data_IF_193950678934
#
_entry.id   IF_193950678934
#
_cell.length_a   1.000
_cell.length_b   1.000
_cell.length_c   1.000
_cell.angle_alpha   90.00
_cell.angle_beta   90.00
_cell.angle_gamma   90.00
#
_symmetry.space_group_name_H-M   'P 1'
#
loop_
_entity.id
_entity.type
_entity.pdbx_description
1 polymer ?
#
# COMPACT_ATOMS: atom_id res chain seq x y z
N UNK A 1 -15.60 10.49 -21.91
CA UNK A 1 -16.27 9.81 -20.97
C UNK A 1 -17.57 8.83 -21.45
N UNK A 2 -18.06 9.24 -22.38
CA UNK A 2 -19.02 8.40 -23.15
C UNK A 2 -18.73 7.23 -23.54
N UNK A 3 -17.45 6.85 -24.35
CA UNK A 3 -17.17 5.65 -25.01
C UNK A 3 -16.70 5.00 -23.56
N UNK A 4 -15.96 5.29 -22.41
CA UNK A 4 -16.04 4.17 -21.46
C UNK A 4 -17.62 3.62 -20.43
N UNK A 5 -18.47 4.32 -20.56
CA UNK A 5 -19.66 4.21 -19.99
C UNK A 5 -19.90 3.57 -21.11
N UNK A 6 -20.00 3.45 -22.04
CA UNK A 6 -20.66 2.54 -23.32
C UNK A 6 -20.18 1.09 -23.36
N UNK A 7 -18.93 1.35 -23.21
CA UNK A 7 -18.32 -0.20 -22.88
C UNK A 7 -18.78 -0.36 -21.34
N UNK A 8 -18.33 -0.17 -20.33
CA UNK A 8 -18.87 -0.59 -19.44
C UNK A 8 -20.42 -1.33 -19.32
N UNK A 9 -21.16 -0.46 -19.88
CA UNK A 9 -22.71 -0.96 -20.09
C UNK A 9 -22.85 -2.30 -20.92
N UNK A 10 -21.60 -2.52 -22.30
CA UNK A 10 -21.85 -3.69 -23.04
C UNK A 10 -21.11 -4.59 -22.48
N UNK A 11 -20.09 -4.43 -21.34
CA UNK A 11 -19.53 -5.93 -21.08
C UNK A 11 -20.05 -5.73 -19.74
N UNK A 12 -20.76 -5.42 -18.50
CA UNK A 12 -20.95 -5.95 -17.19
C UNK A 12 -22.61 -5.43 -17.22
N UNK A 13 -23.59 -5.29 -18.14
CA UNK A 13 -24.77 -4.99 -18.67
C UNK A 13 -25.26 -3.22 -18.20
N UNK A 14 -26.62 -3.21 -18.21
CA UNK A 14 -27.59 -1.85 -18.10
C UNK A 14 -27.05 -0.80 -17.07
N UNK A 15 -27.28 -1.98 -15.82
CA UNK A 15 -26.87 -0.91 -14.75
C UNK A 15 -25.60 -0.44 -14.23
N UNK A 16 -24.09 -0.99 -15.49
CA UNK A 16 -22.83 -0.78 -14.94
C UNK A 16 -22.43 1.06 -14.60
N UNK A 17 -21.85 1.38 -13.90
CA UNK A 17 -21.30 2.87 -13.89
C UNK A 17 -20.37 2.75 -13.65
N UNK A 18 -19.70 3.85 -14.46
CA UNK A 18 -18.33 4.53 -14.30
C UNK A 18 -18.36 5.60 -13.91
N UNK A 19 -17.37 6.35 -12.79
CA UNK A 19 -17.10 7.53 -12.49
C UNK A 19 -16.64 8.17 -13.99
N UNK A 20 -16.78 9.75 -13.68
CA UNK A 20 -15.55 10.38 -14.37
C UNK A 20 -14.27 10.99 -13.89
N UNK A 21 -12.48 10.75 -14.66
CA UNK A 21 -11.89 11.35 -13.63
C UNK A 21 -12.23 12.49 -13.09
N UNK A 22 -11.15 12.48 -11.67
CA UNK A 22 -11.36 12.89 -10.53
C UNK A 22 -12.47 12.13 -9.58
N UNK A 23 -13.36 11.15 -9.98
CA UNK A 23 -14.55 10.89 -8.82
C UNK A 23 -14.37 10.10 -8.15
N UNK A 24 -12.98 9.55 -7.83
CA UNK A 24 -12.96 8.76 -6.72
C UNK A 24 -11.51 9.45 -6.02
N UNK A 25 -11.36 10.89 -6.11
CA UNK A 25 -10.48 11.92 -5.46
C UNK A 25 -9.17 11.34 -5.97
N UNK A 26 -8.40 12.15 -5.65
CA UNK A 26 -6.60 12.42 -6.15
C UNK A 26 -5.89 11.34 -6.67
N UNK A 27 -6.02 10.18 -6.03
CA UNK A 27 -5.03 9.47 -6.17
C UNK A 27 -5.64 7.86 -6.83
N UNK A 28 -6.75 7.40 -6.66
CA UNK A 28 -7.64 6.52 -8.03
C UNK A 28 -7.99 6.64 -8.48
N UNK A 29 -8.23 8.62 -8.91
CA UNK A 29 -8.80 9.54 -9.96
C UNK A 29 -9.73 9.01 -10.36
N UNK A 30 -10.49 7.66 -10.89
CA UNK A 30 -12.14 7.13 -10.90
C UNK A 30 -12.01 5.77 -11.73
N UNK A 31 -12.85 5.42 -12.17
CA UNK A 31 -13.41 3.83 -12.27
C UNK A 31 -14.35 3.23 -12.18
N UNK A 32 -14.61 1.96 -12.31
CA UNK A 32 -16.14 1.66 -11.70
C UNK A 32 -15.84 -0.27 -10.76
N UNK A 33 -16.60 -0.20 -10.04
CA UNK A 33 -16.49 -1.98 -9.79
C UNK A 33 -18.02 -2.44 -10.56
N UNK A 34 -17.47 -3.15 -11.76
CA UNK A 34 -17.99 -4.26 -12.81
C UNK A 34 -18.29 -5.73 -12.50
N UNK A 35 -19.29 -5.88 -12.43
CA UNK A 35 -19.38 -7.49 -12.77
C UNK A 35 -19.61 -7.74 -14.11
N UNK A 36 -18.72 -8.61 -14.62
CA UNK A 36 -18.35 -9.47 -15.77
C UNK A 36 -18.41 -10.99 -15.70
N UNK A 37 -19.02 -11.55 -16.61
CA UNK A 37 -19.52 -13.24 -16.11
C UNK A 37 -19.66 -13.75 -15.03
N UNK A 38 -20.08 -12.77 -13.53
CA UNK A 38 -20.27 -13.17 -12.64
C UNK A 38 -18.55 -12.74 -11.77
N UNK A 39 -17.95 -12.21 -12.53
CA UNK A 39 -16.38 -11.54 -11.86
C UNK A 39 -16.74 -10.30 -11.39
N UNK A 40 -16.13 -10.15 -10.23
CA UNK A 40 -16.23 -8.71 -9.58
C UNK A 40 -14.77 -8.09 -10.93
N UNK A 41 -14.83 -6.91 -10.90
CA UNK A 41 -13.64 -6.14 -11.44
C UNK A 41 -13.51 -4.92 -10.99
N UNK A 42 -12.65 -4.67 -10.69
CA UNK A 42 -11.81 -3.44 -10.45
C UNK A 42 -11.42 -2.52 -11.45
N UNK A 43 -12.44 -1.46 -12.11
CA UNK A 43 -12.09 -0.79 -13.62
C UNK A 43 -11.07 0.58 -13.14
N UNK A 44 -9.89 1.24 -13.29
CA UNK A 44 -9.60 2.07 -12.46
C UNK A 44 -8.79 3.15 -13.49
N UNK A 45 -8.79 4.16 -13.28
CA UNK A 45 -8.18 4.93 -14.11
C UNK A 45 -7.28 5.50 -14.04
N UNK A 46 -5.80 5.33 -14.90
CA UNK A 46 -4.04 5.80 -14.94
C UNK A 46 -4.22 7.20 -15.89
N UNK A 47 -3.70 8.47 -15.28
CA UNK A 47 -3.25 9.16 -16.12
C UNK A 47 -1.56 8.98 -16.31
N UNK A 48 -1.13 8.52 -17.48
CA UNK A 48 0.08 8.22 -17.72
C UNK A 48 1.33 8.79 -17.71
N UNK A 49 1.01 10.45 -17.82
CA UNK A 49 1.79 11.64 -17.50
C UNK A 49 2.39 11.76 -16.00
N UNK A 50 1.13 11.40 -15.31
CA UNK A 50 1.28 11.33 -13.91
C UNK A 50 1.75 10.03 -13.92
N UNK A 51 1.62 8.86 -13.98
CA UNK A 51 2.29 7.67 -14.04
C UNK A 51 3.65 7.97 -14.26
N UNK A 52 4.30 8.11 -15.46
CA UNK A 52 5.74 8.77 -15.58
C UNK A 52 6.58 9.75 -14.65
N UNK A 53 5.63 10.76 -14.41
CA UNK A 53 6.43 11.43 -13.36
C UNK A 53 6.59 11.26 -11.96
N UNK A 54 5.26 10.39 -11.01
CA UNK A 54 5.88 9.33 -10.53
C UNK A 54 6.89 8.27 -10.39
N UNK A 55 7.17 7.92 -11.57
CA UNK A 55 8.17 6.76 -11.78
C UNK A 55 9.31 7.47 -11.85
N UNK A 56 10.07 8.88 -12.28
CA UNK A 56 10.38 9.66 -12.31
C UNK A 56 11.16 9.86 -10.66
N UNK A 57 10.23 10.21 -9.68
CA UNK A 57 10.38 10.41 -8.47
C UNK A 57 10.99 9.40 -8.27
N UNK A 58 10.21 8.16 -7.95
CA UNK A 58 10.99 7.02 -7.57
C UNK A 58 12.07 6.10 -7.72
N UNK A 59 12.59 7.09 -9.11
CA UNK A 59 13.73 6.65 -9.27
C UNK A 59 14.73 8.03 -8.78
N UNK A 60 14.18 8.61 -8.30
CA UNK A 60 15.07 9.97 -7.26
C UNK A 60 14.79 9.69 -6.16
N UNK A 61 14.33 8.47 -5.48
CA UNK A 61 13.98 8.58 -3.97
C UNK A 61 12.72 8.88 -3.34
N UNK A 62 11.91 9.77 -4.08
CA UNK A 62 11.14 10.30 -3.92
C UNK A 62 9.51 9.44 -3.69
N UNK A 63 8.50 9.80 -2.72
CA UNK A 63 7.82 8.85 -2.87
C UNK A 63 6.61 9.86 -1.96
N UNK A 64 5.41 10.40 -2.11
CA UNK A 64 4.36 11.09 -1.28
C UNK A 64 3.33 10.08 -1.11
N UNK A 65 2.89 10.28 0.06
CA UNK A 65 2.22 9.45 0.77
C UNK A 65 0.38 10.43 0.94
N UNK A 66 -0.81 10.18 0.13
CA UNK A 66 -1.78 11.23 0.24
C UNK A 66 -2.74 10.52 1.05
N UNK A 67 -3.66 11.21 1.29
CA UNK A 67 -5.07 10.61 1.79
C UNK A 67 -5.90 10.22 0.99
N UNK A 68 -6.68 9.69 1.04
CA UNK A 68 -7.13 8.60 -0.02
C UNK A 68 -8.26 7.39 0.34
N UNK A 69 -9.68 7.97 -0.03
CA UNK A 69 -10.74 6.93 0.37
C UNK A 69 -10.61 5.68 -0.14
N UNK A 70 -10.62 4.32 0.89
CA UNK A 70 -10.17 3.08 0.14
C UNK A 70 -8.67 2.56 0.69
N UNK A 71 -7.93 3.75 1.08
CA UNK A 71 -6.77 3.11 1.21
C UNK A 71 -6.61 3.99 3.06
N UNK A 72 -6.60 2.96 3.60
CA UNK A 72 -6.33 3.35 5.45
C UNK A 72 -5.03 3.65 5.64
N UNK A 73 -4.26 2.92 5.18
CA UNK A 73 -2.64 3.54 4.96
C UNK A 73 -2.33 4.93 4.64
N UNK A 74 -2.86 5.63 3.51
CA UNK A 74 -2.90 6.45 3.06
C UNK A 74 -2.61 5.70 1.64
N UNK A 75 -2.46 6.56 0.47
CA UNK A 75 -2.37 5.83 -0.80
C UNK A 75 -0.45 6.66 -1.32
N UNK A 76 0.51 5.34 -1.20
CA UNK A 76 1.92 5.75 -1.59
C UNK A 76 1.71 5.82 -2.91
N UNK A 77 2.31 7.20 -3.51
CA UNK A 77 2.63 7.55 -5.03
C UNK A 77 3.23 6.00 -5.99
N UNK A 78 4.77 5.52 -5.55
CA UNK A 78 5.12 4.43 -5.99
C UNK A 78 4.16 3.41 -5.94
N UNK A 79 2.85 3.10 -5.80
CA UNK A 79 2.13 2.23 -6.23
C UNK A 79 1.63 2.38 -7.69
N UNK A 80 1.54 3.78 -8.23
CA UNK A 80 1.63 3.59 -9.64
C UNK A 80 2.68 3.28 -10.70
N UNK A 81 3.94 3.34 -10.15
CA UNK A 81 4.99 2.51 -10.60
C UNK A 81 5.19 1.17 -10.88
N UNK A 82 4.74 0.78 -9.37
CA UNK A 82 4.50 -0.91 -9.26
C UNK A 82 3.29 -1.25 -10.06
N UNK A 83 2.17 -0.86 -9.83
CA UNK A 83 1.31 -1.43 -10.96
C UNK A 83 1.55 -1.41 -12.54
N UNK A 84 1.88 -0.65 -12.95
CA UNK A 84 2.55 -0.74 -14.30
C UNK A 84 4.04 -1.95 -14.55
N UNK A 85 4.66 -1.84 -13.31
CA UNK A 85 5.89 -3.31 -13.47
C UNK A 85 4.87 -4.30 -13.27
N UNK A 86 4.21 -4.25 -12.20
CA UNK A 86 3.20 -6.06 -11.72
C UNK A 86 2.28 -6.43 -13.42
N UNK A 87 1.76 -5.13 -14.03
CA UNK A 87 0.40 -5.86 -14.71
C UNK A 87 0.65 -6.47 -16.22
N UNK A 88 -0.45 -7.28 -16.79
CA UNK A 88 -0.05 -7.69 -17.65
C UNK A 88 -0.67 -6.78 -19.14
N UNK A 89 0.13 -6.10 -19.74
CA UNK A 89 -0.64 -5.00 -21.13
C UNK A 89 -1.63 -5.94 -22.10
N UNK A 90 -2.70 -5.26 -21.69
CA UNK A 90 -4.29 -5.92 -22.71
C UNK A 90 -3.94 -5.35 -24.33
N UNK A 91 -4.00 -4.06 -24.09
CA UNK A 91 -4.04 -3.39 -25.07
C UNK A 91 -2.90 -2.46 -25.27
N UNK A 92 -1.69 -1.77 -25.90
CA UNK A 92 -0.96 -0.92 -26.24
C UNK A 92 -0.72 -0.72 -27.75
N UNK A 93 -1.78 0.44 -28.47
CA UNK A 93 -1.00 0.51 -29.95
C UNK A 93 -0.06 1.62 -30.24
N UNK A 94 0.15 2.48 -28.92
CA UNK A 94 1.24 3.11 -28.99
C UNK A 94 2.38 2.83 -28.77
N UNK A 95 3.07 1.29 -27.96
CA UNK A 95 4.00 1.24 -27.18
C UNK A 95 4.08 1.41 -26.20
N UNK A 96 4.03 2.84 -26.01
CA UNK A 96 4.33 3.67 -24.83
C UNK A 96 4.10 3.05 -23.21
N UNK A 97 2.89 2.12 -23.03
CA UNK A 97 2.86 1.32 -22.02
C UNK A 97 3.83 0.14 -21.59
N UNK A 98 3.77 -0.30 -22.66
CA UNK A 98 5.11 -1.46 -22.86
C UNK A 98 6.00 -1.05 -22.57
N UNK A 99 6.92 -0.50 -22.83
CA UNK A 99 7.73 0.41 -22.66
C UNK A 99 8.18 0.97 -21.52
N UNK A 100 7.04 2.02 -20.75
CA UNK A 100 7.41 2.20 -19.60
C UNK A 100 7.02 0.65 -18.15
N UNK A 101 6.13 0.23 -19.07
CA UNK A 101 6.19 -1.37 -18.20
C UNK A 101 7.51 -2.34 -17.91
N UNK A 102 8.47 -2.06 -19.13
CA UNK A 102 9.69 -2.79 -18.99
C UNK A 102 10.87 -1.63 -18.38
N UNK A 103 10.57 -0.13 -18.19
CA UNK A 103 11.02 0.50 -17.38
C UNK A 103 10.93 0.24 -15.84
N UNK A 104 10.04 0.00 -15.84
CA UNK A 104 9.73 -0.12 -14.19
C UNK A 104 10.15 -1.90 -13.73
N UNK A 105 10.54 -2.53 -14.39
CA UNK A 105 11.03 -4.32 -14.17
C UNK A 105 12.10 -3.91 -12.58
N UNK A 106 13.23 -2.81 -13.39
CA UNK A 106 13.75 -2.86 -11.96
C UNK A 106 13.43 -1.72 -11.44
N UNK A 107 13.55 -2.52 -9.80
CA UNK A 107 13.80 -1.68 -8.59
C UNK A 107 14.04 -0.32 -8.05
N UNK A 108 13.59 0.81 -8.20
CA UNK A 108 14.79 1.81 -7.57
C UNK A 108 15.54 2.12 -6.90
N UNK A 109 16.73 1.47 -6.41
CA UNK A 109 17.62 1.74 -4.90
C UNK A 109 17.06 2.66 -4.52
N UNK A 110 17.21 3.70 -4.92
CA UNK A 110 17.06 5.36 -4.38
C UNK A 110 15.62 5.22 -3.73
N UNK A 111 14.71 4.61 -4.30
CA UNK A 111 13.06 4.25 -3.47
C UNK A 111 13.53 3.32 -2.19
N UNK A 112 14.45 2.01 -2.54
CA UNK A 112 14.56 1.10 -1.70
C UNK A 112 14.89 1.95 -0.71
N UNK A 113 16.00 3.09 -0.12
CA UNK A 113 16.59 3.46 0.42
C UNK A 113 15.59 4.42 1.15
N UNK A 114 14.83 5.35 0.61
CA UNK A 114 13.79 6.14 1.16
C UNK A 114 12.66 5.40 1.88
N UNK A 115 12.59 4.18 1.41
CA UNK A 115 11.35 3.06 1.83
C UNK A 115 11.91 3.28 3.47
N UNK A 116 12.98 2.42 3.03
CA UNK A 116 13.95 1.65 4.19
C UNK A 116 13.81 3.08 5.43
N UNK A 117 14.48 4.05 4.88
CA UNK A 117 15.02 5.30 5.91
C UNK A 117 13.66 6.09 6.78
N UNK A 118 12.56 6.38 5.61
CA UNK A 118 10.75 6.33 5.93
C UNK A 118 10.50 4.82 7.36
N UNK A 119 11.31 4.37 7.79
CA UNK A 119 10.99 3.16 8.79
C UNK A 119 10.91 3.76 10.23
N UNK A 120 11.20 5.00 10.33
CA UNK A 120 11.75 5.69 11.91
C UNK A 120 10.12 6.17 12.10
N UNK A 121 8.98 5.89 11.45
CA UNK A 121 7.81 7.09 11.72
C UNK A 121 7.20 5.86 12.38
N UNK A 122 7.53 4.29 12.32
CA UNK A 122 7.21 3.15 12.34
C UNK A 122 7.51 2.91 14.30
N UNK A 123 8.66 3.17 14.56
CA UNK A 123 8.81 3.70 16.09
C UNK A 123 8.25 4.67 16.85
N UNK A 124 8.17 5.80 15.71
CA UNK A 124 7.30 7.23 16.31
C UNK A 124 5.70 6.92 16.34
N UNK A 125 5.11 5.80 15.62
CA UNK A 125 3.76 5.39 15.69
C UNK A 125 3.84 4.78 17.16
N UNK A 126 4.84 3.14 17.23
CA UNK A 126 4.70 2.34 18.24
C UNK A 126 4.63 3.39 19.50
N UNK A 127 5.51 4.85 19.54
CA UNK A 127 5.85 5.49 20.65
C UNK A 127 4.42 5.98 21.61
N UNK A 128 3.93 7.00 19.96
CA UNK A 128 2.49 6.91 20.18
C UNK A 128 1.52 6.37 20.44
N UNK A 129 1.67 4.94 20.11
CA UNK A 129 0.68 3.69 20.53
C UNK A 129 0.13 3.85 22.41
N UNK A 130 1.68 3.68 23.12
CA UNK A 130 1.68 3.83 24.52
C UNK A 130 0.79 5.33 24.95
N UNK A 131 0.47 5.98 24.49
CA UNK A 131 -0.70 7.35 24.78
C UNK A 131 -2.02 6.31 25.11
N UNK A 132 -2.17 5.04 24.01
CA UNK A 132 -3.44 4.17 24.21
C UNK A 132 -3.10 3.44 25.52
N UNK A 133 -2.57 3.37 26.35
CA UNK A 133 -2.87 2.25 27.36
C UNK A 133 -2.45 3.19 28.18
N UNK A 134 -2.18 4.34 28.84
CA UNK A 134 -2.40 5.79 29.43
C UNK A 134 -3.90 5.61 29.45
N UNK A 135 -4.63 5.95 28.29
CA UNK A 135 -5.77 6.44 27.98
C UNK A 135 -7.02 4.73 28.38
N UNK A 136 -6.45 3.67 28.27
CA UNK A 136 -7.59 2.77 28.07
C UNK A 136 -8.11 2.69 26.98
N UNK A 137 -7.53 3.35 25.66
CA UNK A 137 -7.80 3.89 24.41
C UNK A 137 -7.18 2.00 23.53
N UNK A 138 -8.09 1.45 23.18
CA UNK A 138 -7.35 0.65 22.25
C UNK A 138 -7.67 0.66 20.55
N UNK A 139 -8.08 2.03 20.90
CA UNK A 139 -8.70 2.31 19.30
C UNK A 139 -7.59 3.22 19.05
N UNK A 140 -7.41 4.06 19.49
CA UNK A 140 -5.99 4.58 19.31
C UNK A 140 -4.77 3.95 19.19
N UNK A 141 -4.89 3.56 19.78
CA UNK A 141 -3.24 2.06 19.58
C UNK A 141 -3.49 1.02 18.88
N UNK A 142 -4.66 0.68 18.13
CA UNK A 142 -5.00 -0.06 17.11
C UNK A 142 -4.85 0.76 15.77
N UNK A 143 -5.10 2.05 15.94
CA UNK A 143 -4.53 3.22 14.72
C UNK A 143 -3.28 3.45 14.95
N UNK A 144 -2.51 3.71 15.63
CA UNK A 144 -0.95 3.51 15.67
C UNK A 144 -0.17 2.39 15.27
N UNK A 145 -0.85 1.24 15.96
CA UNK A 145 -0.23 0.24 15.19
C UNK A 145 -0.19 -0.38 13.93
N UNK A 146 -1.70 -0.03 13.47
CA UNK A 146 -2.14 0.06 12.34
C UNK A 146 -0.56 0.72 11.00
N UNK A 147 -0.49 1.81 11.31
CA UNK A 147 -0.04 2.66 10.84
C UNK A 147 1.75 2.09 11.09
N UNK A 148 2.19 1.51 11.89
CA UNK A 148 3.62 1.12 12.82
C UNK A 148 3.61 -0.05 11.33
N UNK A 149 2.67 -0.91 11.59
CA UNK A 149 2.72 -2.51 10.67
C UNK A 149 3.08 -2.08 9.03
N UNK A 150 2.13 -0.96 8.67
CA UNK A 150 2.21 -0.50 7.51
C UNK A 150 3.57 -0.40 6.82
N UNK A 151 3.92 1.20 7.79
CA UNK A 151 5.16 1.58 7.46
C UNK A 151 6.62 0.48 7.27
N UNK A 152 6.25 -0.68 8.31
CA UNK A 152 7.52 -1.69 8.08
C UNK A 152 7.14 -3.16 6.81
N UNK A 153 6.06 -3.09 6.45
CA UNK A 153 5.82 -3.63 5.34
C UNK A 153 6.18 -2.80 4.18
N UNK A 154 5.92 -1.73 3.78
CA UNK A 154 6.29 -0.69 2.62
C UNK A 154 8.11 -0.70 2.72
N UNK A 155 8.78 -1.14 3.78
CA UNK A 155 10.20 -0.87 4.15
C UNK A 155 10.39 -2.08 3.63
N UNK A 156 10.32 -3.29 4.47
CA UNK A 156 10.64 -4.98 4.49
C UNK A 156 10.37 -4.71 2.46
N UNK A 157 8.84 -4.10 1.60
CA UNK A 157 9.20 -4.57 0.47
C UNK A 157 10.21 -3.68 -0.27
N UNK A 158 10.41 -2.21 -0.04
CA UNK A 158 11.34 -1.84 -0.80
C UNK A 158 12.84 -2.15 -0.47
N UNK A 159 13.62 -2.64 0.57
CA UNK A 159 14.48 -3.44 0.60
C UNK A 159 14.68 -4.85 -0.51
N UNK A 160 13.60 -5.23 -0.21
CA UNK A 160 13.39 -6.54 -1.01
C UNK A 160 13.39 -5.94 -2.55
N UNK A 161 13.43 -4.74 -2.99
CA UNK A 161 13.26 -4.26 -4.24
C UNK A 161 11.64 -5.22 -4.78
N UNK A 162 10.65 -5.08 -3.85
CA UNK A 162 9.39 -5.92 -4.43
C UNK A 162 7.96 -4.67 -4.14
N UNK A 163 7.29 -4.75 -5.21
CA UNK A 163 6.52 -3.79 -5.24
C UNK A 163 5.41 -4.01 -4.19
N UNK A 164 4.72 -3.32 -3.61
CA UNK A 164 4.04 -3.32 -2.52
C UNK A 164 2.71 -2.09 -2.85
N UNK A 165 1.52 -2.51 -4.03
CA UNK A 165 0.93 -1.57 -4.57
C UNK A 165 -0.48 -1.00 -3.21
N UNK A 166 -0.83 -1.63 -2.59
CA UNK A 166 -1.75 -1.11 -2.02
C UNK A 166 -1.30 -1.75 -0.46
N UNK A 167 -2.60 -1.47 0.53
CA UNK A 167 -2.53 -2.04 1.83
C UNK A 167 -3.56 -3.49 2.16
N UNK A 168 -3.82 -3.98 1.09
CA UNK A 168 -4.60 -5.21 0.96
C UNK A 168 -3.82 -6.52 1.12
N UNK A 169 -3.92 -6.87 1.88
CA UNK A 169 -3.09 -8.53 2.25
C UNK A 169 -1.50 -7.69 2.02
N UNK A 170 -1.35 -6.80 2.62
CA UNK A 170 -0.21 -6.21 3.02
C UNK A 170 0.93 -7.06 3.30
N UNK A 171 0.36 -7.20 4.79
CA UNK A 171 1.17 -7.99 5.87
C UNK A 171 1.50 -9.55 5.50
N UNK A 172 0.00 -10.05 4.85
CA UNK A 172 0.47 -11.55 4.28
C UNK A 172 1.83 -11.45 3.24
N UNK A 173 2.07 -10.76 2.44
CA UNK A 173 2.67 -10.26 1.36
C UNK A 173 3.96 -10.10 1.70
N UNK A 174 4.23 -9.45 2.52
CA UNK A 174 5.78 -8.96 3.21
C UNK A 174 5.94 -9.96 4.15
N UNK A 175 5.03 -10.96 4.99
CA UNK A 175 5.79 -11.92 5.34
C UNK A 175 6.12 -13.05 5.00
N UNK A 176 5.62 -13.45 3.41
CA UNK A 176 6.72 -13.94 2.70
C UNK A 176 7.30 -13.32 2.34
N UNK A 177 8.46 -12.12 1.93
CA UNK A 177 9.89 -11.99 1.78
C UNK A 177 10.41 -13.02 2.77
N UNK A 178 11.93 -13.19 1.88
CA UNK A 178 12.96 -13.64 2.42
C UNK A 178 13.57 -12.91 3.55
N UNK A 179 13.38 -11.96 3.80
CA UNK A 179 13.98 -11.70 5.28
C UNK A 179 13.14 -10.71 6.23
N UNK A 180 11.78 -10.98 6.09
CA UNK A 180 10.62 -11.27 7.02
C UNK A 180 11.44 -12.05 8.43
N UNK A 181 11.05 -10.82 9.66
CA UNK A 181 11.01 -11.31 10.60
C UNK A 181 10.40 -12.80 10.53
N UNK A 182 11.00 -13.70 11.58
CA UNK A 182 10.09 -15.07 11.87
C UNK A 182 8.47 -14.81 12.42
N UNK A 183 7.48 -15.51 12.06
CA UNK A 183 6.42 -15.79 11.96
C UNK A 183 5.78 -13.50 11.80
N UNK A 184 6.06 -12.81 10.84
CA UNK A 184 6.27 -11.48 10.78
C UNK A 184 4.19 -11.25 10.56
N UNK A 185 3.63 -12.27 9.69
CA UNK A 185 2.37 -12.13 9.42
C UNK A 185 1.53 -12.72 10.49
N UNK A 186 1.91 -13.61 11.04
CA UNK A 186 1.05 -13.67 12.12
C UNK A 186 0.73 -13.16 13.36
N UNK A 187 2.18 -12.25 13.57
CA UNK A 187 2.42 -11.31 15.02
C UNK A 187 2.35 -10.36 14.42
N UNK A 188 2.09 -9.51 13.36
CA UNK A 188 1.42 -8.34 12.80
C UNK A 188 -0.11 -8.65 13.10
N UNK A 189 -0.76 -9.30 12.32
CA UNK A 189 -2.06 -9.79 12.62
C UNK A 189 -2.64 -9.80 14.01
N UNK A 190 -1.51 -10.69 14.87
CA UNK A 190 -2.34 -11.07 16.34
C UNK A 190 -2.28 -9.33 17.02
N UNK A 191 -1.19 -8.20 16.81
CA UNK A 191 -1.39 -7.14 17.54
C UNK A 191 -2.48 -6.22 16.73
N UNK A 192 -2.98 -6.22 15.84
CA UNK A 192 -4.02 -5.54 15.34
C UNK A 192 -5.63 -6.39 15.80
N UNK A 193 -5.55 -7.58 15.51
CA UNK A 193 -6.46 -8.46 16.15
C UNK A 193 -7.01 -8.03 17.34
N UNK A 194 -6.33 -7.89 18.25
CA UNK A 194 -7.09 -7.56 19.69
C UNK A 194 -5.87 -7.17 20.32
N UNK A 195 -5.88 -5.54 20.38
CA UNK A 195 -5.02 -4.54 20.63
C UNK A 195 -4.94 -4.74 22.55
N UNK A 196 -6.19 -5.23 22.98
CA UNK A 196 -6.15 -5.02 24.42
C UNK A 196 -7.45 -4.45 24.80
N UNK A 197 -8.02 -4.90 26.41
CA UNK A 197 -8.96 -4.15 27.00
C UNK A 197 -8.75 -3.77 27.86
N UNK A 198 -7.55 -3.99 29.05
CA UNK A 198 -6.96 -3.16 29.86
C UNK A 198 -5.43 -2.15 29.56
N UNK A 199 -4.81 -1.26 30.44
CA UNK A 199 -4.06 -0.65 30.27
C UNK A 199 -2.89 -1.93 30.51
N UNK A 200 -2.66 -2.89 31.35
CA UNK A 200 -1.84 -3.78 31.06
C UNK A 200 -1.52 -4.33 29.67
N UNK A 201 -2.95 -4.91 29.23
CA UNK A 201 -2.43 -5.72 27.71
C UNK A 201 -2.22 -4.66 26.90
N UNK A 202 -2.92 -3.25 26.31
CA UNK A 202 -2.38 -2.81 25.47
C UNK A 202 -1.35 -2.56 25.93
N UNK A 203 -0.59 -2.64 27.32
CA UNK A 203 1.31 -1.96 26.76
C UNK A 203 1.74 -3.36 26.22
N UNK A 204 1.25 -4.39 26.92
CA UNK A 204 2.02 -5.74 26.44
C UNK A 204 1.82 -5.92 24.55
N UNK A 205 0.89 -5.25 24.30
CA UNK A 205 0.63 -5.11 22.79
C UNK A 205 1.86 -3.94 21.78
N UNK A 206 1.64 -3.21 22.18
CA UNK A 206 3.28 -2.28 22.21
C UNK A 206 3.95 -2.85 22.62
N UNK A 207 4.63 -3.36 23.53
CA UNK A 207 6.14 -3.81 23.57
C UNK A 207 5.90 -4.74 22.57
N UNK A 208 5.05 -5.80 22.53
CA UNK A 208 5.59 -6.98 20.99
C UNK A 208 5.56 -6.05 19.69
N UNK A 209 4.63 -5.08 19.66
CA UNK A 209 4.89 -4.45 18.05
C UNK A 209 6.51 -3.32 18.20
N UNK A 210 6.99 -2.82 19.32
CA UNK A 210 8.31 -2.45 19.51
C UNK A 210 9.54 -3.94 18.80
N UNK A 211 8.91 -4.83 19.40
CA UNK A 211 10.34 -5.94 19.38
C UNK A 211 10.04 -6.73 17.87
N UNK A 212 8.72 -6.08 17.46
CA UNK A 212 8.54 -6.99 15.89
C UNK A 212 8.96 -5.46 14.73
N UNK A 213 8.96 -4.18 15.63
CA UNK A 213 9.74 -3.37 14.50
C UNK A 213 11.06 -3.19 14.42
N UNK A 214 11.69 -3.26 15.63
CA UNK A 214 13.22 -3.57 15.86
C UNK A 214 13.55 -5.10 15.26
N UNK A 215 13.00 -6.02 15.13
CA UNK A 215 13.62 -7.25 14.21
C UNK A 215 13.49 -6.63 12.79
N UNK A 216 12.92 -5.92 11.92
CA UNK A 216 12.11 -4.98 11.09
C UNK A 216 13.45 -4.88 10.26
N UNK A 217 13.76 -3.68 11.49
CA UNK A 217 14.86 -2.48 11.18
C UNK A 217 16.21 -3.91 11.00
N UNK A 218 16.79 -4.62 12.08
CA UNK A 218 17.50 -5.19 11.74
C UNK A 218 17.51 -5.75 10.33
N UNK A 219 16.55 -6.62 10.33
CA UNK A 219 16.59 -7.25 8.52
C UNK A 219 16.55 -6.04 7.76
N UNK A 220 16.32 -5.11 7.54
CA UNK A 220 16.66 -4.61 6.34
C UNK A 220 17.79 -3.18 6.97
N UNK A 221 18.93 -4.27 7.61
CA UNK A 221 20.22 -3.63 7.45
C UNK A 221 19.84 -1.74 8.79
N UNK A 222 18.94 -1.50 9.15
CA UNK A 222 19.01 -0.15 9.82
C UNK A 222 18.78 -0.33 11.44
#
# INVERSE_FOLDING_TARGET
MMALRALAVQEAGEQASVTAPGGWGPWVNGGGWLTIDDWRVDWIYRDLDRVRRVWTDCQEGRYEVGVQAGHPLGFYSHAYAGEVALCRVLADPGGELTALRESTQMYPTALSTALVDGLWEADFSVGLARYGAVGTDPAYAAGCLFRAVGVACQALHGHAGQWLINEKGMVASAGRLPLAPQDFAARAQRLLGHVGESMQQIEQTVADAATLVRQVRTAVGH
#
